data_IF_284551272226
#
_entry.id   IF_284551272226
#
_cell.length_a   1.000
_cell.length_b   1.000
_cell.length_c   1.000
_cell.angle_alpha   90.00
_cell.angle_beta   90.00
_cell.angle_gamma   90.00
#
_symmetry.space_group_name_H-M   'P 1'
#
loop_
_entity.id
_entity.type
_entity.pdbx_description
1 polymer ?
#
# COMPACT_ATOMS: atom_id res chain seq x y z
N UNK A 1 -42.63 -24.51 -78.69
CA UNK A 1 -41.37 -23.45 -78.28
C UNK A 1 -41.21 -23.23 -77.15
N UNK A 2 -39.82 -23.89 -76.44
CA UNK A 2 -39.72 -24.74 -75.46
C UNK A 2 -38.06 -23.51 -74.79
N UNK A 3 -38.90 -23.14 -73.78
CA UNK A 3 -37.45 -22.81 -73.22
C UNK A 3 -36.17 -23.11 -72.51
N UNK A 4 -35.47 -23.00 -73.00
CA UNK A 4 -34.05 -24.06 -72.43
C UNK A 4 -33.44 -23.15 -71.56
N UNK A 5 -33.35 -23.80 -70.10
CA UNK A 5 -32.76 -22.71 -69.22
C UNK A 5 -31.06 -23.47 -69.24
N UNK A 6 -30.38 -21.84 -69.25
CA UNK A 6 -29.22 -21.95 -69.40
C UNK A 6 -28.28 -22.75 -68.36
N UNK A 7 -27.37 -23.73 -68.32
CA UNK A 7 -26.48 -23.99 -67.50
C UNK A 7 -25.92 -23.50 -66.16
N UNK A 8 -25.43 -24.44 -65.19
CA UNK A 8 -24.50 -23.81 -64.06
C UNK A 8 -23.87 -22.95 -64.35
N UNK A 9 -23.30 -22.05 -64.15
CA UNK A 9 -22.04 -20.61 -64.36
C UNK A 9 -21.11 -21.71 -63.18
N UNK A 10 -19.79 -21.06 -63.88
CA UNK A 10 -19.10 -21.75 -62.51
C UNK A 10 -18.92 -21.67 -61.50
N UNK A 11 -18.93 -22.86 -60.71
CA UNK A 11 -18.69 -22.38 -59.18
C UNK A 11 -17.83 -21.84 -58.77
N UNK A 12 -18.31 -20.35 -58.00
CA UNK A 12 -17.76 -19.06 -57.55
C UNK A 12 -17.25 -20.14 -56.13
N UNK A 13 -15.88 -20.32 -56.07
CA UNK A 13 -15.03 -20.91 -54.94
C UNK A 13 -15.67 -19.86 -53.68
N UNK A 14 -15.99 -20.75 -52.79
CA UNK A 14 -16.07 -20.49 -51.17
C UNK A 14 -15.01 -19.80 -50.56
N UNK A 15 -15.77 -18.21 -50.92
CA UNK A 15 -15.45 -16.85 -50.46
C UNK A 15 -16.45 -16.83 -49.13
N UNK A 16 -16.20 -17.54 -48.06
CA UNK A 16 -17.03 -17.91 -46.79
C UNK A 16 -18.09 -16.29 -46.73
N UNK A 17 -18.79 -16.34 -46.82
CA UNK A 17 -19.60 -15.06 -45.91
C UNK A 17 -19.06 -14.70 -44.45
N UNK A 18 -18.69 -13.29 -44.83
CA UNK A 18 -17.34 -13.04 -43.40
C UNK A 18 -18.52 -13.11 -42.37
N UNK A 19 -18.24 -13.91 -41.73
CA UNK A 19 -19.06 -14.44 -40.34
C UNK A 19 -19.71 -12.95 -39.39
N UNK A 20 -20.68 -12.52 -39.73
CA UNK A 20 -21.13 -10.94 -39.46
C UNK A 20 -20.84 -11.15 -37.99
N UNK A 21 -19.96 -12.29 -37.26
CA UNK A 21 -20.08 -12.18 -35.63
C UNK A 21 -18.40 -11.93 -35.71
N UNK A 22 -17.76 -11.86 -36.24
CA UNK A 22 -16.44 -11.75 -36.64
C UNK A 22 -15.45 -10.30 -36.23
N UNK A 23 -16.86 -9.19 -35.99
CA UNK A 23 -16.66 -8.17 -35.48
C UNK A 23 -16.43 -7.71 -33.93
N UNK A 24 -16.82 -8.80 -33.53
CA UNK A 24 -16.27 -9.03 -31.78
C UNK A 24 -15.06 -10.16 -31.04
N UNK A 25 -14.09 -9.95 -31.64
CA UNK A 25 -12.78 -10.85 -30.75
C UNK A 25 -12.85 -10.37 -29.91
N UNK A 26 -13.03 -10.43 -28.98
CA UNK A 26 -12.39 -9.84 -27.48
C UNK A 26 -11.22 -10.63 -27.69
N UNK A 27 -10.13 -9.62 -27.74
CA UNK A 27 -8.47 -9.99 -27.48
C UNK A 27 -8.72 -9.93 -26.08
N UNK A 28 -8.82 -10.62 -25.41
CA UNK A 28 -8.72 -10.56 -24.02
C UNK A 28 -7.18 -10.61 -24.07
N UNK A 29 -6.67 -9.35 -23.46
CA UNK A 29 -4.86 -9.08 -22.93
C UNK A 29 -4.62 -10.37 -21.77
N UNK A 30 -4.37 -11.21 -21.52
CA UNK A 30 -4.04 -11.86 -20.28
C UNK A 30 -2.61 -11.87 -19.70
N UNK A 31 -2.60 -11.87 -18.90
CA UNK A 31 -1.09 -12.18 -17.99
C UNK A 31 -0.31 -13.32 -18.68
N UNK A 32 0.71 -12.98 -19.49
CA UNK A 32 1.40 -13.98 -20.59
C UNK A 32 1.67 -15.19 -18.88
N UNK A 33 2.69 -15.71 -19.40
CA UNK A 33 3.49 -16.57 -18.32
C UNK A 33 4.70 -15.95 -17.50
N UNK A 34 5.50 -15.17 -18.10
CA UNK A 34 6.32 -14.11 -17.59
C UNK A 34 5.72 -12.98 -15.96
N UNK A 35 4.60 -12.81 -16.81
CA UNK A 35 3.76 -11.68 -15.58
C UNK A 35 3.10 -12.91 -14.72
N UNK A 36 2.72 -13.93 -14.59
CA UNK A 36 2.08 -15.30 -14.06
C UNK A 36 2.98 -15.87 -12.79
N UNK A 37 4.77 -15.90 -13.64
CA UNK A 37 5.55 -16.10 -13.00
C UNK A 37 5.97 -15.23 -11.49
N UNK A 38 5.95 -13.55 -12.52
CA UNK A 38 6.50 -12.77 -11.45
C UNK A 38 5.29 -12.78 -10.18
N UNK A 39 4.09 -12.53 -10.62
CA UNK A 39 3.07 -12.27 -9.24
C UNK A 39 3.47 -13.25 -8.30
N UNK A 40 3.43 -15.04 -8.19
CA UNK A 40 3.93 -15.74 -7.69
C UNK A 40 5.36 -15.23 -6.63
N UNK A 41 6.20 -14.64 -6.96
CA UNK A 41 7.50 -14.46 -6.61
C UNK A 41 7.19 -13.13 -5.66
N UNK A 42 6.15 -12.12 -6.18
CA UNK A 42 6.02 -10.95 -5.05
C UNK A 42 5.14 -11.37 -4.36
N UNK A 43 3.81 -12.43 -4.43
CA UNK A 43 3.66 -13.03 -3.33
C UNK A 43 4.08 -13.96 -2.48
N UNK A 44 4.66 -14.45 -2.63
CA UNK A 44 6.29 -15.40 -1.64
C UNK A 44 6.81 -14.52 -1.39
N UNK A 45 7.10 -13.06 -1.37
CA UNK A 45 8.36 -11.53 -1.13
C UNK A 45 7.60 -11.39 0.18
N UNK A 46 6.25 -10.85 -0.55
CA UNK A 46 5.25 -9.77 0.57
C UNK A 46 4.98 -11.44 1.84
N UNK A 47 4.91 -12.54 1.64
CA UNK A 47 4.58 -13.46 2.43
C UNK A 47 5.58 -13.46 3.46
N UNK A 48 6.78 -13.20 2.81
CA UNK A 48 8.29 -13.26 4.05
C UNK A 48 8.34 -12.17 4.42
N UNK A 49 7.60 -10.95 3.70
CA UNK A 49 7.79 -9.52 4.49
C UNK A 49 7.03 -9.33 5.72
N UNK A 50 5.51 -10.32 5.53
CA UNK A 50 4.67 -10.61 6.69
C UNK A 50 5.12 -11.30 7.66
N UNK A 51 6.01 -12.06 7.48
CA UNK A 51 6.76 -13.13 8.56
C UNK A 51 8.01 -12.95 8.75
N UNK A 52 8.56 -11.68 8.51
CA UNK A 52 9.65 -11.00 9.06
C UNK A 52 9.14 -10.08 10.26
N UNK A 53 8.16 -8.77 9.65
CA UNK A 53 7.68 -7.98 10.61
C UNK A 53 7.39 -8.76 11.65
N UNK A 54 6.52 -9.23 11.92
CA UNK A 54 5.68 -10.07 12.91
C UNK A 54 6.57 -10.83 13.58
N UNK A 55 8.17 -11.47 13.52
CA UNK A 55 9.09 -12.22 13.79
C UNK A 55 9.84 -10.78 14.81
N UNK A 56 10.11 -9.52 14.07
CA UNK A 56 10.35 -8.51 14.64
C UNK A 56 10.10 -7.87 15.66
N UNK A 57 8.56 -7.72 15.85
CA UNK A 57 7.66 -6.90 16.26
C UNK A 57 7.35 -8.04 17.60
N UNK A 58 7.62 -9.71 18.16
CA UNK A 58 8.08 -10.28 18.56
C UNK A 58 8.68 -9.75 20.26
N UNK A 59 9.69 -9.61 19.39
CA UNK A 59 11.10 -9.09 19.70
C UNK A 59 10.77 -7.32 20.98
N UNK A 60 9.79 -6.90 20.52
CA UNK A 60 9.69 -5.66 21.15
C UNK A 60 8.40 -5.59 22.20
N UNK A 61 8.30 -4.85 22.97
CA UNK A 61 7.86 -5.16 24.21
C UNK A 61 6.27 -4.50 23.65
N UNK A 62 5.30 -5.23 24.13
CA UNK A 62 3.83 -4.98 24.08
C UNK A 62 3.30 -3.77 23.70
N UNK A 63 3.68 -2.68 24.30
CA UNK A 63 3.17 -1.03 24.35
C UNK A 63 3.78 -0.31 23.31
N UNK A 64 5.07 -0.94 22.61
CA UNK A 64 5.72 -0.52 21.39
C UNK A 64 5.38 -1.17 19.98
N UNK A 65 4.60 -2.15 20.19
CA UNK A 65 4.09 -2.81 18.90
C UNK A 65 3.09 -2.46 17.52
N UNK A 66 2.64 -1.19 18.19
CA UNK A 66 1.49 -0.75 17.17
C UNK A 66 2.15 -0.61 15.83
N UNK A 67 3.36 0.03 15.58
CA UNK A 67 3.61 0.69 14.55
C UNK A 67 3.94 -0.71 13.37
N UNK A 68 4.53 -1.81 14.42
CA UNK A 68 4.69 -3.29 13.58
C UNK A 68 3.85 -3.96 13.24
N UNK A 69 2.42 -3.81 14.08
CA UNK A 69 1.17 -4.26 13.33
C UNK A 69 0.80 -3.75 12.11
N UNK A 70 1.00 -2.13 12.42
CA UNK A 70 0.28 -1.59 11.32
C UNK A 70 1.31 -1.86 9.72
N UNK A 71 2.75 -2.23 10.18
CA UNK A 71 3.31 -2.23 9.15
C UNK A 71 3.05 -4.06 8.47
N UNK A 72 2.53 -4.60 9.74
CA UNK A 72 2.58 -6.24 8.94
C UNK A 72 1.27 -6.32 8.56
N UNK A 73 0.54 -5.68 8.89
CA UNK A 73 -1.36 -5.22 8.13
C UNK A 73 -1.02 -4.61 6.70
N UNK A 74 -0.38 -3.65 6.33
CA UNK A 74 0.01 -3.05 5.16
C UNK A 74 0.42 -4.45 4.07
N UNK A 75 1.68 -4.72 4.58
CA UNK A 75 2.11 -6.24 4.06
C UNK A 75 0.95 -7.14 3.95
N UNK A 76 0.19 -7.46 4.97
CA UNK A 76 -0.48 -8.96 4.51
C UNK A 76 -1.67 -8.31 3.37
N UNK A 77 -2.24 -7.11 3.12
CA UNK A 77 -3.40 -6.80 2.15
C UNK A 77 -2.91 -6.93 1.45
N UNK A 78 -1.07 -6.38 0.98
CA UNK A 78 -0.47 -6.85 -0.37
C UNK A 78 -0.25 -8.05 -0.79
N UNK A 79 0.41 -8.87 0.42
CA UNK A 79 0.42 -10.30 0.07
C UNK A 79 -1.25 -10.70 -0.46
N UNK A 80 -2.05 -10.58 0.41
CA UNK A 80 -3.31 -11.09 -0.08
C UNK A 80 -3.57 -10.37 -1.49
N UNK A 81 -3.37 -9.17 -2.05
CA UNK A 81 -3.98 -8.52 -3.29
C UNK A 81 -2.72 -9.37 -4.16
N UNK A 82 -1.64 -9.94 -4.59
CA UNK A 82 -0.49 -10.36 -5.00
C UNK A 82 -1.25 -12.19 -5.28
N UNK A 83 -1.57 -12.91 -3.74
CA UNK A 83 -2.21 -14.09 -3.97
C UNK A 83 -3.82 -14.02 -5.11
N UNK A 84 -4.63 -13.15 -4.73
CA UNK A 84 -5.77 -12.97 -5.57
C UNK A 84 -5.32 -12.83 -7.17
N UNK A 85 -4.31 -12.20 -7.78
CA UNK A 85 -3.59 -12.00 -9.15
C UNK A 85 -2.92 -13.01 -9.29
N UNK A 86 -2.33 -13.96 -8.17
CA UNK A 86 -1.64 -15.34 -8.77
C UNK A 86 -2.57 -16.52 -8.71
N UNK A 87 -3.96 -16.08 -8.22
CA UNK A 87 -5.18 -17.40 -8.54
C UNK A 87 -6.10 -16.68 -9.39
N UNK A 88 -5.96 -15.91 -9.69
CA UNK A 88 -6.71 -15.72 -10.88
C UNK A 88 -8.04 -14.91 -10.40
N UNK A 89 -8.16 -14.76 -8.88
CA UNK A 89 -9.45 -14.38 -8.60
C UNK A 89 -9.68 -12.99 -8.86
N UNK A 90 -9.01 -12.55 -9.10
CA UNK A 90 -9.05 -11.05 -10.03
C UNK A 90 -9.16 -10.98 -11.46
N UNK A 91 -9.72 -12.43 -12.33
CA UNK A 91 -9.76 -12.06 -13.52
C UNK A 91 -11.84 -11.63 -13.72
N UNK A 92 -11.62 -10.24 -13.87
CA UNK A 92 -12.53 -9.75 -13.87
C UNK A 92 -12.79 -9.31 -15.59
N UNK A 93 -13.76 -9.48 -16.07
CA UNK A 93 -13.80 -9.27 -18.02
C UNK A 93 -14.08 -8.14 -17.96
N UNK A 94 -12.85 -7.41 -18.22
CA UNK A 94 -12.62 -6.16 -18.34
C UNK A 94 -12.56 -6.10 -19.82
N UNK A 95 -13.21 -4.99 -20.54
CA UNK A 95 -13.26 -4.67 -22.14
C UNK A 95 -12.34 -3.80 -22.03
N UNK A 96 -11.15 -4.61 -22.22
CA UNK A 96 -10.42 -3.15 -23.06
C UNK A 96 -10.81 -2.56 -24.12
N UNK A 97 -11.94 -1.60 -23.71
CA UNK A 97 -12.25 -1.13 -25.38
C UNK A 97 -11.15 0.10 -25.73
N UNK A 98 -10.75 -0.08 -26.69
CA UNK A 98 -9.84 0.89 -27.20
C UNK A 98 -10.33 2.31 -26.76
N UNK A 99 -9.61 2.82 -26.01
CA UNK A 99 -9.65 4.51 -25.49
C UNK A 99 -11.04 4.45 -25.03
N UNK A 100 -11.91 4.02 -24.29
CA UNK A 100 -13.09 4.35 -23.40
C UNK A 100 -12.91 5.85 -23.18
N UNK A 101 -13.83 6.38 -23.37
CA UNK A 101 -14.01 7.88 -23.72
C UNK A 101 -13.21 8.81 -22.85
N UNK A 102 -12.37 9.72 -23.33
CA UNK A 102 -11.45 10.56 -22.96
C UNK A 102 -12.07 11.22 -21.61
N UNK A 103 -13.47 11.41 -21.80
CA UNK A 103 -13.79 12.37 -20.59
C UNK A 103 -13.26 12.00 -19.17
N UNK A 104 -13.66 10.07 -19.06
CA UNK A 104 -13.59 9.34 -17.65
C UNK A 104 -12.18 8.63 -17.55
N UNK A 105 -11.12 8.72 -18.02
CA UNK A 105 -9.81 8.96 -17.82
C UNK A 105 -9.61 10.07 -17.41
N UNK A 106 -9.87 11.41 -17.76
CA UNK A 106 -9.79 12.52 -17.62
C UNK A 106 -10.08 12.79 -16.11
N UNK A 107 -11.70 12.48 -15.97
CA UNK A 107 -12.43 12.61 -14.87
C UNK A 107 -11.85 11.88 -13.54
N UNK A 108 -11.27 10.68 -13.45
CA UNK A 108 -10.79 9.21 -12.65
C UNK A 108 -9.42 10.08 -12.64
N UNK A 109 -8.34 10.95 -13.63
CA UNK A 109 -6.94 11.14 -13.14
C UNK A 109 -7.35 12.47 -12.19
N UNK A 110 -8.12 13.79 -12.80
CA UNK A 110 -8.49 14.59 -11.99
C UNK A 110 -8.82 14.13 -10.31
N UNK A 111 -9.88 13.07 -10.07
CA UNK A 111 -10.25 12.60 -8.73
C UNK A 111 -8.67 12.56 -8.31
N UNK A 112 -8.24 11.30 -8.62
CA UNK A 112 -7.17 10.73 -8.07
C UNK A 112 -5.62 12.13 -7.75
N UNK A 113 -5.77 12.50 -8.48
CA UNK A 113 -4.86 13.76 -8.68
C UNK A 113 -5.46 14.69 -7.35
N UNK A 114 -6.70 14.91 -6.73
CA UNK A 114 -7.26 15.85 -5.89
C UNK A 114 -6.89 14.86 -4.73
N UNK A 115 -6.96 13.77 -4.32
CA UNK A 115 -7.16 12.70 -3.50
C UNK A 115 -5.37 13.33 -2.91
N UNK A 116 -4.81 12.31 -3.95
CA UNK A 116 -3.32 12.57 -3.54
C UNK A 116 -2.72 14.09 -3.53
N UNK A 117 -3.18 15.00 -3.53
CA UNK A 117 -2.73 16.19 -3.27
C UNK A 117 -3.02 16.48 -1.82
N UNK A 118 -4.85 15.88 -1.25
CA UNK A 118 -4.82 16.11 -0.21
C UNK A 118 -4.07 15.29 0.81
N UNK A 119 -3.88 14.05 0.72
CA UNK A 119 -2.98 13.17 1.11
C UNK A 119 -1.94 13.53 1.39
N UNK A 120 -0.74 14.62 0.71
CA UNK A 120 0.18 14.91 0.56
C UNK A 120 0.25 16.19 1.30
N UNK A 121 -0.86 17.21 1.50
CA UNK A 121 -1.01 18.15 2.35
C UNK A 121 -0.57 17.50 3.84
N UNK A 122 -1.76 16.74 4.31
CA UNK A 122 -1.54 16.01 5.52
C UNK A 122 0.16 15.63 6.02
N UNK A 123 0.65 15.15 4.70
CA UNK A 123 1.90 15.01 5.30
C UNK A 123 3.41 15.93 5.45
N UNK A 124 2.69 17.22 4.99
CA UNK A 124 4.02 18.48 4.32
C UNK A 124 3.28 19.28 5.53
N UNK A 125 2.45 19.51 5.53
CA UNK A 125 1.96 20.67 6.78
C UNK A 125 1.49 20.25 8.15
N UNK A 126 1.05 19.87 8.75
CA UNK A 126 0.73 19.13 10.09
C UNK A 126 2.16 17.87 10.05
N UNK A 127 2.31 17.39 9.50
CA UNK A 127 3.30 15.94 9.91
C UNK A 127 4.37 16.68 9.93
N UNK A 128 5.17 17.17 9.14
CA UNK A 128 6.65 18.66 9.36
C UNK A 128 6.50 18.84 10.47
N UNK A 129 5.12 19.84 10.93
CA UNK A 129 5.32 20.81 11.67
C UNK A 129 5.48 19.85 12.91
N UNK A 130 4.63 18.69 13.27
CA UNK A 130 4.94 17.71 14.30
C UNK A 130 5.97 16.86 14.59
N UNK A 131 7.04 16.74 13.29
CA UNK A 131 8.11 16.16 13.16
C UNK A 131 9.42 17.09 13.78
N UNK A 132 9.05 18.70 13.75
CA UNK A 132 10.19 19.28 14.00
C UNK A 132 10.32 19.64 15.93
N UNK A 133 8.93 19.32 16.19
CA UNK A 133 8.94 19.12 17.69
C UNK A 133 9.43 17.94 18.28
N UNK A 134 9.98 16.94 17.43
CA UNK A 134 10.81 15.72 17.98
C UNK A 134 12.11 16.05 17.84
N UNK A 135 12.84 15.21 18.33
CA UNK A 135 14.21 14.85 18.29
C UNK A 135 14.86 14.63 16.79
N UNK A 136 16.39 15.18 16.95
CA UNK A 136 17.02 14.91 15.65
C UNK A 136 17.03 13.50 14.74
N UNK A 137 16.60 12.42 15.61
CA UNK A 137 16.73 11.55 15.33
C UNK A 137 15.32 10.62 14.38
N UNK A 138 14.26 10.79 15.24
CA UNK A 138 12.74 10.84 15.18
C UNK A 138 12.99 11.79 13.44
N UNK A 139 13.14 12.93 13.29
CA UNK A 139 12.39 14.25 12.41
C UNK A 139 13.26 13.99 11.15
N UNK A 140 14.58 13.05 10.95
CA UNK A 140 15.56 12.68 10.36
C UNK A 140 14.77 11.20 9.55
N UNK A 141 14.42 10.42 10.40
CA UNK A 141 13.54 9.37 9.81
C UNK A 141 12.32 9.65 9.71
N UNK A 142 11.51 10.74 9.98
CA UNK A 142 10.57 11.18 9.48
C UNK A 142 10.79 11.90 7.80
N UNK A 143 11.63 12.52 7.67
CA UNK A 143 12.13 13.14 6.17
C UNK A 143 12.52 12.49 5.58
N UNK A 144 13.37 11.47 5.98
CA UNK A 144 13.82 10.28 5.14
C UNK A 144 12.58 9.08 4.14
N UNK A 145 11.58 9.11 5.30
CA UNK A 145 10.68 8.41 4.86
C UNK A 145 9.77 9.09 3.66
N UNK A 146 9.30 10.63 4.32
CA UNK A 146 9.19 11.18 3.13
C UNK A 146 9.41 11.16 1.80
N UNK A 147 11.39 11.52 1.88
CA UNK A 147 11.51 10.89 0.35
C UNK A 147 11.19 9.99 -0.24
N UNK A 148 11.28 8.96 0.33
CA UNK A 148 10.91 7.23 -0.15
C UNK A 148 9.88 7.55 -0.66
N UNK A 149 8.85 8.03 0.30
CA UNK A 149 7.44 7.92 -0.32
C UNK A 149 7.26 8.91 -1.57
N UNK A 150 8.20 10.09 -1.76
CA UNK A 150 7.77 10.75 -2.76
C UNK A 150 8.29 9.77 -4.05
N UNK A 151 9.91 9.39 -3.86
CA UNK A 151 10.25 8.65 -5.05
C UNK A 151 9.33 7.50 -5.41
N UNK A 152 8.80 6.38 -4.52
CA UNK A 152 7.76 5.12 -4.46
C UNK A 152 6.92 6.00 -5.09
N UNK A 153 6.22 6.87 -4.57
CA UNK A 153 4.43 7.18 -5.14
C UNK A 153 4.74 8.09 -6.36
N UNK A 154 5.83 8.64 -6.90
CA UNK A 154 5.75 9.45 -8.22
C UNK A 154 5.77 8.19 -9.46
N UNK A 155 6.07 6.60 -8.99
CA UNK A 155 6.46 5.53 -10.42
C UNK A 155 5.10 5.66 -10.50
N UNK A 156 4.07 4.79 -9.64
CA UNK A 156 3.01 4.18 -9.35
C UNK A 156 2.12 5.55 -10.73
N UNK A 157 2.11 6.70 -10.95
CA UNK A 157 1.35 7.21 -11.55
C UNK A 157 1.46 7.18 -13.28
N UNK A 158 2.96 7.22 -13.41
CA UNK A 158 4.05 6.65 -14.40
C UNK A 158 3.75 5.74 -15.26
N UNK A 159 3.75 4.38 -14.46
CA UNK A 159 3.05 3.41 -14.97
C UNK A 159 1.52 2.55 -15.16
N UNK A 160 0.28 3.44 -14.37
CA UNK A 160 -0.45 3.73 -14.38
C UNK A 160 -0.98 4.31 -15.96
N UNK A 161 -0.43 5.49 -16.38
CA UNK A 161 -0.47 6.23 -17.43
C UNK A 161 0.08 5.59 -18.91
N UNK A 162 1.25 4.98 -18.86
CA UNK A 162 1.81 4.13 -19.78
C UNK A 162 0.93 3.04 -20.05
N UNK A 163 0.71 2.22 -18.99
CA UNK A 163 -0.18 0.83 -19.36
C UNK A 163 -1.67 1.51 -19.49
N UNK A 164 -2.62 1.24 -18.32
CA UNK A 164 -3.68 1.70 -18.46
C UNK A 164 -4.55 2.51 -18.88
N UNK A 165 -3.56 3.81 -19.01
CA UNK A 165 -4.21 5.12 -19.17
C UNK A 165 -3.97 5.51 -21.00
N UNK A 166 -2.80 4.92 -21.61
CA UNK A 166 -2.04 5.27 -22.53
C UNK A 166 -2.18 3.76 -23.65
N UNK A 167 -2.07 2.79 -23.21
CA UNK A 167 -1.99 1.62 -23.55
C UNK A 167 -0.83 1.51 -24.67
N UNK A 168 0.49 2.12 -24.04
CA UNK A 168 1.72 1.96 -24.40
C UNK A 168 2.34 0.64 -23.68
N UNK A 169 2.10 0.57 -22.48
CA UNK A 169 2.97 -0.89 -22.25
C UNK A 169 2.12 -1.89 -22.43
N UNK A 170 2.99 -3.42 -22.64
CA UNK A 170 1.94 -4.53 -22.48
C UNK A 170 1.69 -4.82 -21.12
N UNK A 171 0.42 -5.84 -20.82
CA UNK A 171 -0.19 -6.12 -19.56
C UNK A 171 1.15 -6.50 -18.88
N UNK A 172 2.42 -7.57 -19.44
CA UNK A 172 3.37 -8.33 -18.91
C UNK A 172 4.12 -7.36 -18.07
N UNK A 173 4.68 -5.92 -19.23
CA UNK A 173 4.96 -5.00 -18.49
C UNK A 173 5.26 -4.25 -17.65
N UNK A 174 3.29 -3.80 -17.31
CA UNK A 174 2.93 -3.34 -16.72
C UNK A 174 2.82 -3.89 -15.09
N UNK A 175 2.19 -5.43 -15.03
CA UNK A 175 2.47 -5.99 -13.76
C UNK A 175 4.18 -6.20 -13.48
N UNK A 176 4.86 -6.36 -14.26
CA UNK A 176 6.44 -6.21 -13.62
C UNK A 176 6.82 -5.37 -13.06
N UNK A 177 6.32 -3.91 -13.59
CA UNK A 177 6.94 -2.54 -13.39
C UNK A 177 6.21 -2.41 -11.87
N UNK A 178 4.31 -2.63 -12.09
CA UNK A 178 4.03 -2.45 -10.84
C UNK A 178 4.78 -3.38 -8.92
N UNK A 179 4.79 -4.43 -9.53
CA UNK A 179 5.48 -5.45 -8.85
C UNK A 179 7.10 -5.18 -8.18
N UNK A 180 7.81 -4.82 -9.19
CA UNK A 180 9.09 -3.86 -8.59
C UNK A 180 8.94 -2.45 -8.04
N UNK A 181 7.92 -1.75 -8.32
CA UNK A 181 7.33 -0.54 -7.29
C UNK A 181 7.31 -1.06 -6.00
N UNK A 182 6.39 -2.00 -5.71
CA UNK A 182 5.38 -2.40 -4.82
C UNK A 182 6.61 -2.80 -3.43
N UNK A 183 7.55 -3.70 -4.28
CA UNK A 183 8.62 -4.55 -3.48
C UNK A 183 9.91 -3.27 -2.71
N UNK A 184 9.99 -2.02 -4.03
CA UNK A 184 10.67 -0.99 -3.26
C UNK A 184 9.93 -0.09 -2.47
N UNK A 185 8.57 -0.07 -2.55
CA UNK A 185 8.19 1.41 -1.55
C UNK A 185 7.93 0.48 -0.08
N UNK A 186 6.90 -0.80 -0.85
CA UNK A 186 6.50 -1.44 0.71
C UNK A 186 7.62 -2.47 1.22
N UNK A 187 7.83 -3.09 0.59
CA UNK A 187 9.16 -3.79 1.38
C UNK A 187 10.19 -3.42 2.09
N UNK A 188 10.91 -2.39 0.76
CA UNK A 188 12.20 -1.58 1.14
C UNK A 188 11.79 -0.66 2.29
N UNK A 189 10.42 0.34 1.90
CA UNK A 189 10.55 1.46 2.88
C UNK A 189 10.30 0.70 3.77
N UNK A 190 9.03 0.01 4.27
CA UNK A 190 8.79 -0.59 5.55
C UNK A 190 9.90 -1.04 6.51
N UNK A 191 10.93 -2.03 5.89
CA UNK A 191 11.96 -2.60 6.58
C UNK A 191 12.88 -1.38 6.56
N UNK A 192 12.97 -0.80 6.01
CA UNK A 192 14.39 0.27 6.31
C UNK A 192 13.25 1.08 7.45
N UNK A 193 11.89 1.74 7.83
CA UNK A 193 11.32 2.40 8.72
C UNK A 193 11.61 0.99 10.01
N UNK A 194 11.15 0.23 9.84
CA UNK A 194 11.15 -0.63 11.16
C UNK A 194 12.71 -1.20 11.75
N UNK A 195 13.16 -1.15 10.90
CA UNK A 195 14.89 -1.44 10.86
C UNK A 195 15.76 0.31 12.24
N UNK A 196 15.35 1.38 11.75
CA UNK A 196 15.83 2.29 11.88
C UNK A 196 15.40 2.58 12.67
N UNK A 197 13.83 2.69 13.23
CA UNK A 197 13.19 3.21 14.50
C UNK A 197 13.85 2.91 15.10
N UNK A 198 14.48 4.12 15.63
CA UNK A 198 15.03 4.46 17.36
C UNK A 198 14.13 5.05 18.25
N UNK A 199 13.26 4.49 18.85
CA UNK A 199 12.14 4.99 20.23
C UNK A 199 13.17 5.62 21.25
N UNK A 200 13.09 6.83 21.16
CA UNK A 200 13.27 7.55 22.37
C UNK A 200 12.87 7.52 24.00
N UNK A 201 13.66 6.90 25.27
CA UNK A 201 12.82 6.53 25.88
C UNK A 201 11.75 7.57 26.61
N UNK A 202 11.83 8.92 26.84
CA UNK A 202 11.72 9.74 27.21
C UNK A 202 10.24 10.36 26.57
N UNK A 203 10.06 9.99 25.50
CA UNK A 203 9.07 10.00 24.52
C UNK A 203 7.56 9.42 25.11
N UNK A 204 6.95 10.36 25.33
CA UNK A 204 5.64 9.43 26.20
C UNK A 204 4.71 8.58 25.25
N UNK A 205 4.81 7.49 25.58
CA UNK A 205 4.17 6.27 24.82
C UNK A 205 2.70 6.71 24.27
N UNK A 206 2.35 7.29 22.53
CA UNK A 206 1.58 7.16 22.09
C UNK A 206 0.28 8.34 22.96
N UNK A 207 0.18 9.19 23.55
CA UNK A 207 -0.60 10.34 23.57
C UNK A 207 -1.74 10.27 22.48
N UNK A 208 -2.70 9.71 22.50
CA UNK A 208 -3.90 9.79 21.12
C UNK A 208 -4.26 11.51 21.52
N UNK A 209 -4.89 12.61 20.81
CA UNK A 209 -5.33 13.52 20.98
C UNK A 209 -6.15 13.81 22.13
N UNK A 210 -5.78 15.18 23.04
CA UNK A 210 -6.84 14.95 24.00
C UNK A 210 -8.23 14.75 23.92
N UNK A 211 -8.90 14.95 22.65
CA UNK A 211 -9.93 14.72 22.15
C UNK A 211 -10.60 13.54 22.02
N UNK A 212 -9.65 12.51 22.30
CA UNK A 212 -9.88 10.83 22.33
C UNK A 212 -9.37 10.46 23.80
N UNK A 213 -8.48 10.86 24.58
CA UNK A 213 -7.88 10.40 25.77
C UNK A 213 -8.17 11.75 26.79
N UNK A 214 -9.28 11.29 27.71
CA UNK A 214 -9.49 12.11 29.13
C UNK A 214 -8.20 11.85 29.64
N UNK A 215 -6.89 12.96 29.94
CA UNK A 215 -6.00 13.09 31.04
C UNK A 215 -6.85 12.93 31.90
N UNK A 216 -5.95 12.01 33.49
CA UNK A 216 -6.31 11.86 34.94
C UNK A 216 -5.86 13.24 35.16
N UNK A 217 -6.34 14.22 35.98
CA UNK A 217 -5.70 15.21 36.19
C UNK A 217 -5.55 15.16 37.69
N UNK A 218 -3.87 14.70 37.02
CA UNK A 218 -2.81 14.99 38.55
C UNK A 218 -1.75 14.89 37.94
N UNK A 219 -1.40 16.81 37.62
CA UNK A 219 -0.18 17.16 36.91
C UNK A 219 1.32 16.46 37.89
N UNK A 220 2.77 15.77 37.04
CA UNK A 220 3.58 15.43 37.58
C UNK A 220 4.53 16.81 38.11
N UNK A 221 5.16 17.10 38.91
CA UNK A 221 5.56 18.10 39.20
C UNK A 221 6.57 18.86 38.06
N UNK A 222 7.23 17.82 37.46
CA UNK A 222 7.80 18.36 35.82
C UNK A 222 7.15 19.02 34.73
N UNK A 223 5.51 19.10 34.68
CA UNK A 223 4.92 19.62 34.07
C UNK A 223 4.42 18.76 32.92
N UNK A 224 4.93 17.31 33.06
CA UNK A 224 4.68 16.01 32.71
C UNK A 224 3.68 15.04 33.14
N UNK A 225 2.90 14.26 32.59
CA UNK A 225 1.91 14.06 32.91
C UNK A 225 2.44 12.28 33.49
N UNK A 226 2.33 12.21 34.53
CA UNK A 226 3.09 11.00 35.34
C UNK A 226 2.17 9.71 35.19
N UNK A 227 2.98 8.61 34.85
CA UNK A 227 2.35 6.81 34.98
C UNK A 227 1.99 6.72 36.00
N UNK A 228 0.64 6.46 36.85
CA UNK A 228 0.39 5.67 37.95
C UNK A 228 1.39 4.11 38.41
N UNK A 229 1.94 4.42 39.49
CA UNK A 229 2.33 3.48 40.28
C UNK A 229 1.47 2.27 40.30
N UNK A 230 2.30 1.40 39.76
CA UNK A 230 1.59 -0.25 39.77
C UNK A 230 0.86 -0.25 41.87
N UNK A 231 0.00 -0.39 41.99
CA UNK A 231 -0.60 -0.18 43.71
C UNK A 231 0.13 -2.03 44.08
N UNK A 232 1.09 -1.55 44.84
CA UNK A 232 1.97 -2.45 45.71
C UNK A 232 3.03 -2.09 45.78
N UNK A 233 3.69 -1.43 44.77
CA UNK A 233 5.14 -0.86 45.50
C UNK A 233 5.80 -0.53 46.34
N UNK A 234 4.85 0.49 46.47
CA UNK A 234 4.85 1.74 47.14
C UNK A 234 4.97 1.49 48.92
N UNK A 235 3.77 0.56 49.21
CA UNK A 235 3.85 0.13 50.36
C UNK A 235 4.88 -0.89 51.33
N UNK A 236 5.95 -1.13 50.41
CA UNK A 236 7.22 -1.44 50.56
C UNK A 236 8.00 -0.61 51.22
N UNK A 237 8.30 0.54 50.73
CA UNK A 237 9.33 1.59 51.21
C UNK A 237 9.38 2.81 52.36
N UNK A 238 7.67 2.89 52.99
CA UNK A 238 7.09 3.45 54.12
C UNK A 238 7.17 2.83 55.44
N UNK A 239 7.80 1.96 55.78
CA UNK A 239 8.24 1.22 56.64
C UNK A 239 9.47 1.22 57.68
N UNK A 240 10.39 2.48 57.08
CA UNK A 240 11.68 2.32 58.02
C UNK A 240 11.95 4.05 58.21
N UNK A 241 11.40 4.98 58.12
CA UNK A 241 11.71 6.25 58.42
C UNK A 241 11.10 6.88 59.72
N UNK A 242 10.93 6.16 60.96
CA UNK A 242 10.21 6.48 62.07
C UNK A 242 11.30 5.49 63.46
N UNK A 243 12.63 6.37 63.87
CA UNK A 243 12.91 5.81 65.21
C UNK A 243 14.29 6.16 65.67
N UNK A 244 14.86 7.63 65.29
CA UNK A 244 16.01 8.10 66.39
C UNK A 244 15.68 9.37 66.60
N UNK A 245 14.72 9.52 67.33
CA UNK A 245 14.77 11.51 68.29
C UNK A 245 14.98 10.85 69.77
N UNK A 246 16.62 10.93 70.59
CA UNK A 246 16.53 11.07 71.96
C UNK A 246 17.79 11.67 71.58
#
# INVERSE_FOLDING_TARGET
MSYQHPGPGPAYHNLGKPDSDDRYHFHYLEAGKSAKIVIWVCFGLFALGVAGSIYIARRVVSRRRVFHYLSALALTVTALSYFCLATGLDNFPSHRRGFLPRIQFIGWTVIAILFTSFAWSMLFFPGITAARTRCRSTRGLYSLGIVGLIIGWIAYPIVWTLGTGTNILSVNAQTIAQCVIDVGTQLGLIFFILFTHVQDPEDPVWCFPEWFVVHRAIAGLDGRGAYAPIPGVEAANQGDTGDTAA
#
